data_IF_211279630363
#
_entry.id   IF_211279630363
#
_cell.length_a   1.000
_cell.length_b   1.000
_cell.length_c   1.000
_cell.angle_alpha   90.00
_cell.angle_beta   90.00
_cell.angle_gamma   90.00
#
_symmetry.space_group_name_H-M   'P 1'
#
loop_
_entity.id
_entity.type
_entity.pdbx_description
1 polymer ?
#
# COMPACT_ATOMS: atom_id res chain seq x y z
N UNK A 1 35.68 -7.87 -14.92
CA UNK A 1 35.90 -8.60 -14.16
C UNK A 1 35.41 -8.57 -13.14
N UNK A 2 34.33 -9.05 -12.53
CA UNK A 2 33.45 -9.36 -11.00
C UNK A 2 33.69 -10.49 -10.25
N UNK A 3 34.80 -10.09 -9.37
CA UNK A 3 34.91 -10.92 -8.28
C UNK A 3 33.66 -10.96 -6.87
N UNK A 4 32.73 -12.31 -7.21
CA UNK A 4 32.06 -12.39 -6.24
C UNK A 4 32.33 -13.18 -5.30
N UNK A 5 32.31 -12.48 -4.31
CA UNK A 5 32.02 -12.64 -2.61
C UNK A 5 31.26 -13.60 -2.28
N UNK A 6 31.62 -15.08 -2.21
CA UNK A 6 31.42 -15.83 -1.42
C UNK A 6 30.87 -15.32 -0.08
N UNK A 7 29.63 -14.95 0.14
CA UNK A 7 29.13 -14.97 1.94
C UNK A 7 29.23 -16.25 2.19
N UNK A 8 30.26 -16.69 3.48
CA UNK A 8 29.98 -18.11 3.84
C UNK A 8 28.88 -17.80 4.68
N UNK A 9 28.19 -18.18 4.67
CA UNK A 9 26.66 -18.86 5.65
C UNK A 9 27.13 -19.52 6.69
N UNK A 10 27.16 -19.93 7.97
CA UNK A 10 27.75 -20.19 9.04
C UNK A 10 26.78 -21.61 9.04
N UNK A 11 27.36 -22.70 8.86
CA UNK A 11 26.33 -23.86 8.50
C UNK A 11 25.27 -24.00 9.21
N UNK A 12 24.30 -23.73 8.13
CA UNK A 12 22.96 -24.25 8.22
C UNK A 12 22.92 -25.80 8.87
N UNK A 13 22.10 -25.94 9.78
CA UNK A 13 21.36 -27.36 10.21
C UNK A 13 21.28 -28.42 8.69
N UNK A 14 22.06 -29.54 8.67
CA UNK A 14 21.31 -30.08 8.39
C UNK A 14 20.60 -30.88 8.73
N UNK A 15 19.20 -30.52 8.25
CA UNK A 15 17.90 -30.86 8.34
C UNK A 15 17.85 -32.17 7.89
N UNK A 16 18.86 -33.54 8.36
CA UNK A 16 18.88 -35.18 7.32
C UNK A 16 17.22 -35.28 7.91
N UNK A 17 17.24 -35.79 6.46
CA UNK A 17 15.39 -36.22 5.95
C UNK A 17 15.05 -37.79 6.72
N UNK A 18 16.04 -38.04 7.32
CA UNK A 18 16.20 -39.06 8.54
C UNK A 18 15.56 -39.15 9.70
N UNK A 19 15.52 -37.84 9.93
CA UNK A 19 14.57 -37.32 11.21
C UNK A 19 13.09 -37.27 11.57
N UNK A 20 12.57 -36.68 10.04
CA UNK A 20 11.12 -36.89 10.07
C UNK A 20 10.58 -38.06 9.41
N UNK A 21 11.38 -39.27 8.86
CA UNK A 21 11.06 -40.49 8.38
C UNK A 21 10.61 -41.31 10.05
N UNK A 22 11.46 -41.26 10.64
CA UNK A 22 11.44 -42.19 11.80
C UNK A 22 9.84 -41.67 12.77
N UNK A 23 9.25 -40.52 12.73
CA UNK A 23 8.47 -40.12 13.21
C UNK A 23 6.64 -40.54 12.32
N UNK A 24 7.16 -40.62 11.08
CA UNK A 24 5.92 -40.48 10.27
C UNK A 24 5.92 -42.22 9.92
N UNK A 25 5.39 -43.02 10.10
CA UNK A 25 5.48 -44.57 10.18
C UNK A 25 3.41 -44.72 10.50
N UNK A 26 2.97 -43.37 8.99
CA UNK A 26 1.69 -43.93 8.53
C UNK A 26 1.23 -45.17 8.64
N UNK A 27 -0.03 -45.48 9.14
CA UNK A 27 -0.48 -47.00 8.77
C UNK A 27 -1.14 -46.62 7.64
N UNK A 28 -2.37 -47.53 7.84
CA UNK A 28 -3.62 -46.81 6.50
C UNK A 28 -4.13 -45.97 6.97
N UNK A 29 -4.16 -44.96 5.83
CA UNK A 29 -5.03 -43.33 5.78
C UNK A 29 -6.26 -43.84 5.86
N UNK A 30 -6.90 -43.95 7.19
CA UNK A 30 -8.18 -43.09 7.25
C UNK A 30 -7.88 -41.38 7.95
N UNK A 31 -8.91 -40.65 6.90
CA UNK A 31 -8.73 -39.09 7.37
C UNK A 31 -8.61 -39.49 9.02
N UNK A 32 -7.19 -39.57 9.31
CA UNK A 32 -7.56 -39.83 10.90
C UNK A 32 -6.92 -38.59 11.53
N UNK A 33 -7.24 -38.21 12.51
CA UNK A 33 -6.85 -37.02 13.37
C UNK A 33 -5.49 -37.26 14.11
N UNK A 34 -4.55 -36.47 13.97
CA UNK A 34 -2.76 -37.08 13.78
C UNK A 34 -3.13 -36.96 15.40
N UNK A 35 -1.98 -37.69 16.42
CA UNK A 35 -1.98 -38.24 17.92
C UNK A 35 -1.75 -36.27 18.08
N UNK A 36 -0.97 -35.52 17.29
CA UNK A 36 0.30 -34.25 17.80
C UNK A 36 -1.57 -33.29 17.19
N UNK A 37 -2.60 -33.81 16.40
CA UNK A 37 -3.24 -32.49 16.43
C UNK A 37 -3.77 -31.29 17.43
N UNK A 38 -3.64 -31.69 18.64
CA UNK A 38 -3.58 -31.00 19.89
C UNK A 38 -2.93 -29.26 19.96
N UNK A 39 -1.98 -29.48 18.42
CA UNK A 39 -0.99 -28.17 19.07
C UNK A 39 -1.74 -27.04 18.49
N UNK A 40 -2.92 -27.42 17.30
CA UNK A 40 -3.66 -26.33 16.74
C UNK A 40 -4.77 -25.82 17.80
N UNK A 41 -4.73 -26.40 19.25
CA UNK A 41 -5.64 -25.42 19.90
C UNK A 41 -4.31 -24.57 20.66
N UNK A 42 -3.20 -24.53 20.57
CA UNK A 42 -2.40 -23.08 20.68
C UNK A 42 -2.68 -22.03 19.38
N UNK A 43 -3.43 -22.21 18.46
CA UNK A 43 -3.52 -21.22 17.44
C UNK A 43 -4.66 -20.18 18.03
N UNK A 44 -4.12 -19.23 17.95
CA UNK A 44 -5.42 -17.90 18.17
C UNK A 44 -6.31 -18.06 16.72
N UNK A 45 -7.90 -17.77 17.77
CA UNK A 45 -8.90 -17.58 16.54
C UNK A 45 -8.21 -15.81 16.50
N UNK A 46 -8.05 -15.42 15.18
CA UNK A 46 -8.21 -14.29 14.81
C UNK A 46 -9.29 -14.00 13.78
N UNK A 47 -10.53 -14.38 13.88
CA UNK A 47 -11.70 -13.83 12.63
C UNK A 47 -11.67 -12.93 12.94
N UNK A 48 -12.09 -11.53 12.06
CA UNK A 48 -12.96 -11.11 12.33
C UNK A 48 -14.25 -11.11 12.04
N UNK A 49 -15.07 -10.01 12.64
CA UNK A 49 -16.65 -10.13 12.92
C UNK A 49 -17.29 -9.99 11.75
N UNK A 50 -18.01 -11.02 11.65
CA UNK A 50 -19.19 -10.92 10.42
C UNK A 50 -19.80 -9.64 9.87
N UNK A 51 -20.12 -8.95 8.58
CA UNK A 51 -20.76 -8.22 8.36
C UNK A 51 -20.47 -7.44 8.90
N UNK A 52 -19.16 -7.06 9.26
CA UNK A 52 -17.95 -5.70 9.36
C UNK A 52 -17.32 -5.45 8.30
N UNK A 53 -17.20 -3.96 7.62
CA UNK A 53 -16.29 -3.79 6.80
C UNK A 53 -14.44 -4.26 7.56
N UNK A 54 -13.65 -4.53 6.42
CA UNK A 54 -12.60 -4.89 7.25
C UNK A 54 -11.61 -4.01 6.52
N UNK A 55 -10.64 -3.53 7.24
CA UNK A 55 -9.68 -2.66 6.68
C UNK A 55 -8.45 -3.18 6.88
N UNK A 56 -7.12 -3.36 5.86
CA UNK A 56 -6.28 -3.86 6.04
C UNK A 56 -5.47 -2.53 5.60
N UNK A 57 -4.62 -1.92 6.81
CA UNK A 57 -3.91 -1.23 6.10
C UNK A 57 -2.28 -1.31 6.50
N UNK A 58 -1.29 -0.48 5.43
CA UNK A 58 -0.27 -0.91 5.33
C UNK A 58 0.40 0.65 5.66
N UNK A 59 1.68 0.41 6.37
CA UNK A 59 2.54 1.56 6.40
C UNK A 59 3.96 1.46 6.14
N UNK A 60 4.87 2.29 5.45
CA UNK A 60 6.30 1.97 4.95
C UNK A 60 7.06 1.84 6.68
N UNK A 61 7.60 0.64 7.10
CA UNK A 61 8.39 0.79 7.69
C UNK A 61 9.84 1.69 7.53
N UNK A 62 10.42 2.44 8.64
CA UNK A 62 11.75 3.11 8.34
C UNK A 62 11.23 4.11 6.90
N UNK A 63 10.39 4.26 6.41
CA UNK A 63 10.20 4.78 5.00
C UNK A 63 10.73 6.55 4.69
N UNK A 64 11.42 7.18 5.58
CA UNK A 64 11.68 8.30 5.79
C UNK A 64 13.00 8.27 4.91
N UNK A 65 13.83 6.92 5.90
CA UNK A 65 15.40 6.33 5.64
C UNK A 65 15.33 5.90 4.51
N UNK A 66 14.39 5.29 4.16
CA UNK A 66 14.26 4.40 2.35
C UNK A 66 13.90 5.79 1.64
N UNK A 67 13.39 6.96 1.87
CA UNK A 67 13.22 7.58 0.45
C UNK A 67 14.26 8.61 0.84
N UNK A 68 14.92 9.13 1.72
CA UNK A 68 16.34 9.34 1.74
C UNK A 68 17.59 8.88 1.33
N UNK A 69 17.73 7.47 1.46
CA UNK A 69 18.40 6.73 0.61
C UNK A 69 18.14 6.39 -1.00
N UNK A 70 17.40 6.34 -1.48
CA UNK A 70 16.82 6.07 -2.39
C UNK A 70 16.98 7.59 -2.89
N UNK A 71 17.18 9.04 -2.91
CA UNK A 71 16.78 10.24 -3.43
C UNK A 71 15.92 10.93 -3.72
N UNK A 72 14.55 10.52 -2.66
CA UNK A 72 13.50 10.79 -3.66
C UNK A 72 12.94 12.12 -3.26
N UNK A 73 12.88 12.94 -4.33
CA UNK A 73 12.55 14.54 -4.34
C UNK A 73 11.41 14.85 -3.27
N UNK A 74 12.20 16.14 -2.58
CA UNK A 74 11.38 16.94 -1.58
C UNK A 74 10.63 18.09 -2.26
N UNK A 75 9.03 18.56 -1.62
CA UNK A 75 8.53 17.41 -0.67
C UNK A 75 8.22 16.44 -0.78
N UNK A 76 7.64 16.51 -2.29
CA UNK A 76 7.10 14.74 -2.87
C UNK A 76 7.55 14.17 -4.14
N UNK A 77 7.56 13.09 -4.16
CA UNK A 77 8.16 12.61 -5.52
C UNK A 77 6.98 11.43 -5.97
N UNK A 78 6.72 12.28 -6.93
CA UNK A 78 5.31 11.66 -7.86
C UNK A 78 5.80 10.68 -8.51
N UNK A 79 7.02 10.12 -8.94
CA UNK A 79 6.71 8.79 -9.13
C UNK A 79 6.65 7.47 -7.78
N UNK A 80 7.44 7.73 -6.51
CA UNK A 80 6.78 7.24 -5.45
C UNK A 80 5.39 6.57 -5.24
N UNK A 81 4.56 7.81 -5.34
CA UNK A 81 3.08 7.98 -5.38
C UNK A 81 2.75 7.59 -5.92
N UNK A 82 3.43 6.85 -7.68
CA UNK A 82 2.35 6.67 -8.74
C UNK A 82 3.12 5.09 -8.69
N UNK A 83 4.10 4.18 -8.30
CA UNK A 83 4.85 3.38 -7.66
C UNK A 83 3.84 2.42 -6.84
N UNK A 84 3.23 3.34 -5.53
CA UNK A 84 2.48 3.02 -4.30
C UNK A 84 0.88 2.86 -4.95
N UNK A 85 0.92 3.72 -6.04
CA UNK A 85 -0.40 3.07 -6.72
C UNK A 85 -0.76 1.78 -7.11
N UNK A 86 0.38 2.04 -8.24
CA UNK A 86 0.50 0.86 -9.41
C UNK A 86 0.61 -0.31 -8.20
N UNK A 87 1.05 -0.51 -7.55
CA UNK A 87 1.26 -1.72 -6.11
C UNK A 87 -0.11 -1.67 -5.69
N UNK A 88 -1.14 -0.86 -5.06
CA UNK A 88 -2.40 -1.07 -4.81
C UNK A 88 -2.97 -1.52 -5.47
N UNK A 89 -3.42 -1.39 -6.93
CA UNK A 89 -4.15 -1.70 -8.12
C UNK A 89 -3.19 -3.38 -8.06
N UNK A 90 -2.38 -3.63 -8.56
CA UNK A 90 -2.11 -4.69 -7.90
C UNK A 90 -2.74 -5.89 -6.98
N UNK A 91 -2.68 -5.30 -6.41
CA UNK A 91 -3.30 -6.05 -4.44
C UNK A 91 -4.73 -5.85 -4.98
N UNK A 92 -5.52 -4.72 -5.45
CA UNK A 92 -6.75 -5.11 -6.24
C UNK A 92 -7.42 -5.86 -7.26
N UNK A 93 -6.50 -5.90 -8.20
CA UNK A 93 -7.10 -6.65 -9.42
C UNK A 93 -6.59 -8.70 -8.66
N UNK A 94 -5.90 -8.53 -7.69
CA UNK A 94 -5.85 -10.23 -6.96
C UNK A 94 -6.87 -10.67 -6.32
N UNK A 95 -7.10 -9.39 -5.59
CA UNK A 95 -8.26 -9.54 -4.17
C UNK A 95 -8.99 -8.90 -4.73
N UNK A 96 -10.50 -9.30 -5.24
CA UNK A 96 -11.67 -8.82 -6.14
C UNK A 96 -12.38 -8.03 -5.08
N UNK A 97 -12.49 -8.88 -3.65
CA UNK A 97 -13.28 -8.25 -2.90
C UNK A 97 -13.09 -6.67 -1.74
N UNK A 98 -12.02 -6.12 -2.69
CA UNK A 98 -11.62 -5.14 -1.85
C UNK A 98 -12.19 -4.42 -2.62
N UNK A 99 -12.95 -3.19 -2.10
CA UNK A 99 -13.95 -2.22 -2.91
C UNK A 99 -13.27 -0.75 -3.35
N UNK A 100 -12.75 -0.40 -2.39
CA UNK A 100 -11.76 0.86 -2.19
C UNK A 100 -10.36 1.06 -1.45
N UNK A 101 -9.39 1.20 -2.33
CA UNK A 101 -7.96 1.22 -1.85
C UNK A 101 -7.92 3.15 -1.74
N UNK A 102 -7.11 3.24 -0.43
CA UNK A 102 -6.75 4.88 -0.56
C UNK A 102 -5.65 5.16 0.07
N UNK A 103 -4.54 5.85 -0.55
CA UNK A 103 -3.12 5.92 -0.68
C UNK A 103 -2.97 7.13 -0.47
N UNK A 104 -1.99 7.40 0.80
CA UNK A 104 -1.15 8.80 0.87
C UNK A 104 0.82 8.41 1.16
N UNK A 105 1.53 8.94 0.90
CA UNK A 105 2.48 9.12 0.85
C UNK A 105 2.91 7.60 0.78
N UNK A 106 3.71 6.63 2.24
CA UNK A 106 4.18 5.23 1.88
C UNK A 106 2.83 4.47 2.88
N UNK A 107 1.44 5.44 3.16
CA UNK A 107 0.28 4.33 3.75
C UNK A 107 -0.20 4.30 2.38
N UNK A 108 -1.38 2.72 2.68
CA UNK A 108 -2.16 2.43 2.17
C UNK A 108 -3.24 1.55 2.99
N UNK A 109 -4.80 2.05 2.61
CA UNK A 109 -5.60 1.41 3.47
C UNK A 109 -6.33 0.57 2.03
N UNK A 110 -6.88 -0.78 2.39
CA UNK A 110 -7.33 -1.62 1.49
C UNK A 110 -8.83 -1.98 2.20
N UNK A 111 -9.84 -1.56 1.45
CA UNK A 111 -11.33 -1.78 2.23
C UNK A 111 -11.85 -3.05 1.80
N UNK A 112 -12.21 -4.26 2.80
CA UNK A 112 -13.01 -5.53 1.93
C UNK A 112 -14.67 -5.19 1.80
N UNK A 113 -15.20 -5.58 1.52
CA UNK A 113 -17.01 -5.78 1.26
C UNK A 113 -16.76 -6.68 2.88
N UNK A 114 -18.35 -5.82 2.88
CA UNK A 114 -18.45 -6.76 4.39
C UNK A 114 -18.84 -7.70 4.66
N UNK A 115 -19.80 -8.51 2.88
CA UNK A 115 -20.18 -10.37 3.03
C UNK A 115 -18.63 -10.81 2.81
N UNK A 116 -17.56 -10.49 2.47
CA UNK A 116 -16.26 -11.00 2.07
C UNK A 116 -16.09 -12.62 3.57
N UNK A 117 -15.89 -13.48 2.72
CA UNK A 117 -15.32 -14.38 3.44
C UNK A 117 -13.97 -15.30 2.96
N UNK A 118 -13.30 -14.30 2.73
CA UNK A 118 -11.83 -14.72 1.79
C UNK A 118 -11.35 -15.17 3.42
N UNK A 119 -11.09 -16.69 3.18
CA UNK A 119 -9.96 -16.97 4.02
C UNK A 119 -11.15 -17.31 5.53
N UNK A 120 -12.14 -17.53 5.72
CA UNK A 120 -12.59 -17.61 6.93
C UNK A 120 -12.66 -16.05 7.20
N UNK A 121 -12.52 -15.12 7.11
CA UNK A 121 -12.15 -13.55 7.62
C UNK A 121 -11.18 -13.85 8.63
N UNK A 122 -10.13 -14.72 8.76
CA UNK A 122 -9.04 -14.17 9.48
C UNK A 122 -8.13 -13.23 9.47
N UNK A 123 -7.55 -12.52 10.15
CA UNK A 123 -7.10 -11.44 10.45
C UNK A 123 -5.68 -11.10 9.91
N UNK A 124 -5.12 -12.22 10.18
CA UNK A 124 -3.45 -12.69 9.99
C UNK A 124 -3.48 -12.78 8.20
N UNK A 125 -4.68 -13.82 7.49
CA UNK A 125 -4.73 -13.70 6.47
C UNK A 125 -4.77 -12.48 5.31
N UNK A 126 -5.80 -11.48 5.91
CA UNK A 126 -5.99 -10.29 5.53
C UNK A 126 -4.51 -9.46 5.26
N UNK A 127 -3.97 -9.52 5.92
CA UNK A 127 -2.96 -9.01 6.62
C UNK A 127 -1.31 -9.11 5.89
N UNK A 128 -1.48 -10.42 5.88
CA UNK A 128 0.08 -11.03 5.69
C UNK A 128 -0.50 -10.97 3.87
N UNK A 129 -1.35 -11.31 3.57
CA UNK A 129 -1.26 -11.49 1.36
C UNK A 129 -1.82 -10.01 1.38
N UNK A 130 -2.07 -8.99 2.07
CA UNK A 130 -1.98 -7.49 1.34
C UNK A 130 -0.68 -6.97 1.31
N UNK A 131 0.05 -7.74 2.72
CA UNK A 131 1.52 -6.69 3.01
C UNK A 131 2.51 -7.61 1.89
N UNK A 132 1.71 -8.99 1.92
CA UNK A 132 3.13 -9.50 0.73
C UNK A 132 3.31 -9.10 -0.72
N UNK A 133 2.00 -9.55 -1.10
CA UNK A 133 1.68 -8.56 -2.70
C UNK A 133 2.07 -7.65 -2.58
N UNK A 134 1.55 -6.47 -1.68
CA UNK A 134 2.07 -4.64 -1.86
C UNK A 134 3.69 -4.90 -2.29
N UNK A 135 4.34 -5.67 -1.02
CA UNK A 135 5.38 -5.17 -1.05
C UNK A 135 6.38 -5.96 -1.95
N UNK A 136 6.27 -7.37 -2.79
CA UNK A 136 6.67 -7.69 -3.45
C UNK A 136 6.23 -7.17 -4.98
N UNK A 137 5.46 -6.77 -5.02
CA UNK A 137 4.93 -5.47 -6.04
C UNK A 137 5.62 -4.26 -6.39
N UNK A 138 6.24 -3.56 -4.91
CA UNK A 138 6.56 -2.24 -4.83
C UNK A 138 8.42 -2.88 -5.49
N UNK A 139 8.91 -3.81 -5.09
CA UNK A 139 9.82 -4.91 -5.77
C UNK A 139 9.82 -5.29 -6.99
N UNK A 140 9.04 -5.25 -7.36
CA UNK A 140 8.78 -6.01 -9.23
C UNK A 140 8.99 -4.79 -9.67
N UNK A 141 7.87 -3.47 -9.69
CA UNK A 141 7.47 -2.75 -10.49
C UNK A 141 8.54 -1.39 -10.35
N UNK A 142 9.57 -1.18 -9.30
CA UNK A 142 10.47 -0.66 -9.44
C UNK A 142 11.10 0.14 -10.12
N UNK A 143 11.50 -0.38 -11.68
CA UNK A 143 12.42 -0.30 -12.62
C UNK A 143 11.57 0.78 -13.79
N UNK A 144 10.07 0.47 -13.01
CA UNK A 144 9.25 1.07 -14.21
C UNK A 144 8.74 2.68 -14.17
N UNK A 145 9.51 2.80 -12.57
CA UNK A 145 9.48 4.48 -11.91
C UNK A 145 10.24 4.91 -11.95
N UNK A 146 11.52 4.23 -11.83
CA UNK A 146 12.76 4.54 -10.93
C UNK A 146 14.04 4.05 -12.52
N UNK A 147 14.21 4.23 -13.31
CA UNK A 147 14.90 3.42 -14.14
C UNK A 147 16.38 3.25 -14.20
N UNK A 148 17.15 4.54 -13.86
CA UNK A 148 18.66 4.63 -13.69
C UNK A 148 18.60 4.44 -12.13
N UNK A 149 17.85 4.34 -11.27
CA UNK A 149 18.01 4.19 -9.43
C UNK A 149 17.68 2.91 -9.26
N UNK A 150 19.00 2.23 -8.78
CA UNK A 150 18.59 0.38 -8.70
C UNK A 150 17.86 0.85 -6.88
N UNK A 151 17.43 0.13 -7.08
CA UNK A 151 16.56 -0.22 -5.48
C UNK A 151 17.69 -0.83 -4.84
N UNK A 152 18.40 -0.20 -3.58
CA UNK A 152 18.98 -0.17 -2.83
C UNK A 152 19.69 -1.53 -1.73
N UNK A 153 17.82 -1.69 -1.42
CA UNK A 153 17.13 -2.71 -0.72
C UNK A 153 15.80 -2.75 -0.31
N UNK A 154 15.10 -4.08 -0.37
CA UNK A 154 13.54 -4.08 -0.52
C UNK A 154 12.96 -3.02 0.60
N UNK A 155 11.68 -2.66 0.46
CA UNK A 155 11.10 -1.66 1.46
C UNK A 155 9.89 -2.87 2.47
N UNK A 156 9.87 -2.51 3.57
CA UNK A 156 9.48 -3.35 4.21
C UNK A 156 7.72 -2.25 4.72
N UNK A 157 6.69 -3.18 4.42
CA UNK A 157 5.49 -2.47 4.97
C UNK A 157 5.02 -3.56 6.38
N UNK A 158 4.62 -2.26 7.13
CA UNK A 158 4.16 -2.70 8.53
C UNK A 158 2.39 -2.77 8.67
N UNK A 159 1.54 -3.88 8.46
CA UNK A 159 0.05 -4.34 8.24
C UNK A 159 -0.51 -4.36 9.59
N UNK A 160 -1.83 -3.89 9.32
CA UNK A 160 -2.65 -3.95 10.70
C UNK A 160 -4.05 -4.01 9.67
N UNK A 161 -4.85 -5.02 10.78
CA UNK A 161 -6.35 -5.04 10.70
C UNK A 161 -7.32 -4.15 11.13
N UNK A 162 -8.07 -3.88 10.44
CA UNK A 162 -9.26 -2.81 11.23
C UNK A 162 -10.94 -3.27 11.02
N UNK A 163 -11.48 -4.14 12.37
CA UNK A 163 -12.83 -4.02 11.46
C UNK A 163 -13.92 -2.56 11.93
N UNK A 164 -15.12 -2.19 10.97
CA UNK A 164 -15.86 -1.14 11.07
C UNK A 164 -16.42 -1.99 11.35
N UNK A 165 -18.05 -1.72 11.75
CA UNK A 165 -19.38 -2.29 11.88
C UNK A 165 -20.49 -0.98 11.23
N UNK A 166 -20.02 -0.37 10.87
CA UNK A 166 -21.02 1.28 10.26
C UNK A 166 -20.41 1.11 9.21
N UNK A 167 -21.45 1.66 8.05
CA UNK A 167 -21.14 2.78 6.67
C UNK A 167 -20.32 4.18 7.51
N UNK A 168 -21.06 4.66 8.48
CA UNK A 168 -20.21 5.86 9.04
C UNK A 168 -19.08 5.90 9.23
N UNK A 169 -18.65 4.91 10.17
CA UNK A 169 -17.63 4.97 10.68
C UNK A 169 -16.32 4.26 9.36
N UNK A 170 -16.66 3.68 8.37
CA UNK A 170 -15.97 3.75 7.48
C UNK A 170 -15.64 4.77 6.40
N UNK A 171 -17.12 5.68 6.73
CA UNK A 171 -16.74 7.27 5.93
C UNK A 171 -15.25 7.66 6.86
N UNK A 172 -15.94 8.10 7.56
CA UNK A 172 -14.81 8.67 9.08
C UNK A 172 -13.65 8.21 8.95
N UNK A 173 -13.50 7.16 9.07
CA UNK A 173 -11.79 6.25 8.57
C UNK A 173 -11.39 7.13 7.61
N UNK A 174 -12.18 7.02 6.40
CA UNK A 174 -11.68 7.55 5.23
C UNK A 174 -11.18 9.04 5.18
N UNK A 175 -12.41 9.98 5.93
CA UNK A 175 -12.05 11.16 6.14
C UNK A 175 -11.49 11.44 6.99
N UNK A 176 -10.48 10.75 7.93
CA UNK A 176 -9.69 11.10 8.68
C UNK A 176 -8.39 10.70 8.51
N UNK A 177 -8.24 9.69 7.43
CA UNK A 177 -7.06 9.28 6.39
C UNK A 177 -6.65 10.76 5.85
N UNK A 178 -7.68 11.50 4.54
CA UNK A 178 -7.43 12.17 4.27
C UNK A 178 -7.27 13.59 4.51
N UNK A 179 -7.85 14.02 5.52
CA UNK A 179 -7.36 14.82 6.57
C UNK A 179 -5.94 14.84 6.91
N UNK A 180 -5.51 13.63 7.66
CA UNK A 180 -4.17 13.70 7.96
C UNK A 180 -3.53 13.60 6.71
N UNK A 181 -3.41 12.91 5.82
CA UNK A 181 -3.31 13.29 3.89
C UNK A 181 -2.27 14.87 3.85
N UNK A 182 -3.21 15.54 4.43
CA UNK A 182 -3.48 17.61 3.79
C UNK A 182 -2.33 17.61 4.94
N UNK A 183 -2.57 17.86 6.07
CA UNK A 183 -1.96 18.03 7.44
C UNK A 183 -0.64 17.92 6.99
N UNK A 184 -0.25 16.36 6.90
CA UNK A 184 0.83 16.14 6.86
C UNK A 184 1.84 16.87 5.71
N UNK A 185 0.85 17.17 4.59
CA UNK A 185 1.32 17.65 2.94
C UNK A 185 1.42 19.00 3.17
N UNK A 186 0.84 19.52 3.70
CA UNK A 186 0.83 21.16 3.80
C UNK A 186 2.07 21.00 5.16
N UNK A 187 2.30 20.37 6.57
CA UNK A 187 3.52 20.58 6.90
C UNK A 187 4.97 20.28 5.53
N UNK A 188 4.90 19.35 5.50
CA UNK A 188 6.25 19.27 4.51
C UNK A 188 6.70 20.22 3.70
N UNK A 189 5.10 20.19 3.02
CA UNK A 189 6.05 21.32 1.87
C UNK A 189 6.25 22.63 2.49
N UNK A 190 5.62 23.26 3.66
CA UNK A 190 6.81 24.55 4.00
C UNK A 190 7.97 24.38 5.13
N UNK A 191 7.55 23.06 5.18
CA UNK A 191 9.27 22.56 5.68
C UNK A 191 10.48 22.46 4.80
N UNK A 192 10.13 21.92 3.26
CA UNK A 192 10.98 21.43 2.46
C UNK A 192 11.32 23.16 1.39
N UNK A 193 10.45 24.15 1.55
CA UNK A 193 10.41 25.15 1.43
C UNK A 193 11.28 26.54 2.14
N UNK A 194 11.43 25.94 3.40
CA UNK A 194 12.02 26.91 4.75
C UNK A 194 13.40 26.34 4.50
N UNK A 195 13.92 24.71 4.43
CA UNK A 195 15.07 24.27 4.42
C UNK A 195 15.64 24.50 2.63
N UNK A 196 14.95 24.42 1.69
CA UNK A 196 15.43 24.31 0.19
C UNK A 196 15.76 25.90 -0.27
N UNK A 197 14.68 26.58 0.00
CA UNK A 197 15.00 28.01 -0.59
C UNK A 197 14.65 29.04 0.51
N UNK A 198 15.28 28.78 1.89
CA UNK A 198 15.48 29.76 2.62
C UNK A 198 16.36 28.97 3.38
N UNK A 199 17.33 28.37 3.16
CA UNK A 199 18.60 27.61 3.53
C UNK A 199 18.62 27.20 5.11
N UNK A 200 17.19 27.13 5.85
CA UNK A 200 17.31 27.14 7.14
C UNK A 200 17.88 25.35 7.50
N UNK A 201 18.44 25.32 8.42
CA UNK A 201 18.30 23.98 9.25
C UNK A 201 17.23 22.87 9.58
N UNK A 202 17.02 21.88 9.15
CA UNK A 202 16.24 21.29 9.63
C UNK A 202 15.39 21.67 10.99
N UNK A 203 16.42 21.75 11.69
CA UNK A 203 16.19 22.02 13.24
C UNK A 203 15.33 23.25 13.33
N UNK A 204 15.58 24.69 12.86
CA UNK A 204 15.73 25.96 12.66
C UNK A 204 13.78 26.12 11.82
N UNK A 205 13.90 25.22 10.70
CA UNK A 205 12.89 24.85 9.81
C UNK A 205 11.44 24.14 11.12
N UNK A 206 11.89 23.24 11.65
CA UNK A 206 10.70 22.59 12.45
C UNK A 206 10.58 23.69 13.61
N UNK A 207 11.37 24.75 14.30
CA UNK A 207 11.32 25.77 14.95
C UNK A 207 10.22 26.28 14.83
N UNK A 208 10.45 26.63 13.90
CA UNK A 208 9.75 28.02 12.81
C UNK A 208 8.18 27.30 12.78
N UNK A 209 8.11 26.07 12.50
CA UNK A 209 6.49 25.77 12.45
C UNK A 209 6.00 25.19 13.51
N UNK A 210 6.74 25.11 14.97
CA UNK A 210 5.88 24.81 15.77
C UNK A 210 4.66 25.91 16.36
N UNK A 211 3.57 25.28 16.47
CA UNK A 211 2.69 25.87 17.33
C UNK A 211 1.96 26.81 15.93
N UNK A 212 2.31 26.44 14.47
CA UNK A 212 1.88 27.11 13.75
C UNK A 212 0.35 26.66 13.27
N UNK A 213 -0.64 26.57 12.94
CA UNK A 213 -1.90 26.18 12.38
C UNK A 213 -1.42 26.09 10.62
N UNK A 214 -2.66 25.68 10.29
CA UNK A 214 -2.54 25.38 8.74
C UNK A 214 -2.76 26.81 8.41
N UNK A 215 -3.79 27.94 8.68
CA UNK A 215 -3.73 29.19 7.57
C UNK A 215 -2.08 29.90 7.83
N UNK A 216 -1.46 29.57 9.49
CA UNK A 216 -0.06 30.66 9.12
C UNK A 216 0.90 29.86 8.12
N UNK A 217 0.69 28.30 7.73
CA UNK A 217 1.55 27.44 7.14
C UNK A 217 1.11 28.38 5.33
N UNK A 218 0.46 28.57 5.06
CA UNK A 218 -0.33 28.91 3.96
C UNK A 218 0.11 30.51 3.80
N UNK A 219 0.08 30.83 4.81
CA UNK A 219 1.07 32.27 5.06
C UNK A 219 2.11 32.27 4.55
N UNK A 220 2.63 31.58 5.12
CA UNK A 220 4.63 31.45 5.00
C UNK A 220 4.16 30.64 3.47
N UNK A 221 3.92 29.78 2.61
CA UNK A 221 4.00 29.25 1.61
C UNK A 221 4.27 30.42 0.71
N UNK A 222 2.51 31.65 0.90
CA UNK A 222 2.16 32.66 -0.19
C UNK A 222 3.19 33.83 0.12
N UNK A 223 3.20 33.99 1.58
CA UNK A 223 4.22 35.42 1.14
C UNK A 223 5.97 35.64 1.19
N UNK A 224 6.34 34.33 1.68
CA UNK A 224 7.54 33.75 1.50
C UNK A 224 8.33 33.33 0.52
N UNK A 225 7.40 32.56 -0.42
CA UNK A 225 7.69 31.57 -1.83
C UNK A 225 7.40 31.25 -2.84
N UNK A 226 6.07 32.41 -2.78
CA UNK A 226 4.55 32.84 -4.35
C UNK A 226 4.33 31.18 -4.09
N UNK A 227 4.15 30.61 -3.22
CA UNK A 227 3.47 28.90 -3.54
C UNK A 227 2.40 28.75 -3.02
N UNK A 228 1.11 28.98 -4.20
CA UNK A 228 0.12 28.82 -3.53
C UNK A 228 -0.43 27.25 -3.20
N UNK A 229 -0.60 26.65 -2.20
CA UNK A 229 -0.65 25.59 -1.79
C UNK A 229 -2.12 24.64 -2.46
N UNK A 230 -3.28 25.36 -2.73
CA UNK A 230 -3.89 25.41 -3.60
C UNK A 230 -3.77 24.56 -5.08
N UNK A 231 -2.85 25.18 -5.46
CA UNK A 231 -2.35 24.70 -6.69
C UNK A 231 -1.56 23.43 -7.04
N UNK A 232 -1.05 22.94 -5.88
CA UNK A 232 -0.48 21.55 -5.42
C UNK A 232 -1.31 20.62 -5.93
N UNK A 233 -0.63 19.03 -6.73
CA UNK A 233 -1.31 18.18 -7.11
C UNK A 233 -2.08 17.76 -6.30
N UNK A 234 -3.71 17.28 -6.81
CA UNK A 234 -4.68 16.77 -5.98
C UNK A 234 -3.68 15.34 -5.18
N UNK A 235 -3.16 14.91 -6.17
CA UNK A 235 -2.61 13.07 -5.33
C UNK A 235 -1.04 13.74 -4.46
N UNK A 236 -0.67 14.45 -4.10
CA UNK A 236 -0.10 15.18 -2.83
C UNK A 236 -0.83 15.73 -1.68
N UNK A 237 -2.03 16.57 -1.87
CA UNK A 237 -3.24 17.04 -1.02
C UNK A 237 -4.30 16.10 -0.41
N UNK A 238 -4.71 15.49 -1.41
CA UNK A 238 -5.70 14.45 -0.90
C UNK A 238 -5.79 13.09 -1.10
N UNK A 239 -4.38 12.55 -1.64
CA UNK A 239 -3.87 11.48 -1.96
C UNK A 239 -4.67 10.94 -3.12
N UNK A 240 -4.66 9.15 -2.87
CA UNK A 240 -5.46 8.60 -4.08
C UNK A 240 -6.81 7.70 -3.88
N UNK A 241 -7.24 7.56 -4.51
CA UNK A 241 -8.37 6.44 -4.48
C UNK A 241 -8.88 5.76 -5.72
N UNK A 242 -9.07 4.39 -5.11
CA UNK A 242 -9.30 3.68 -6.28
C UNK A 242 -10.07 3.02 -5.95
N UNK A 243 -11.22 2.63 -7.09
CA UNK A 243 -12.32 1.74 -7.05
C UNK A 243 -12.53 1.87 -8.38
N UNK A 244 -13.17 0.19 -8.06
CA UNK A 244 -13.93 -0.57 -9.32
C UNK A 244 -15.26 0.19 -9.94
N UNK A 245 -14.66 0.38 -11.41
CA UNK A 245 -15.81 1.19 -12.29
C UNK A 245 -16.20 0.02 -13.12
N UNK A 246 -17.49 -0.07 -13.51
CA UNK A 246 -17.93 -1.15 -14.44
C UNK A 246 -17.86 0.42 -15.52
N UNK A 247 -17.36 -0.29 -16.92
CA UNK A 247 -17.47 0.18 -17.87
C UNK A 247 -18.52 -0.15 -19.26
N UNK A 248 -19.36 0.39 -19.43
CA UNK A 248 -20.66 -0.03 -20.40
C UNK A 248 -19.89 0.58 -21.93
N UNK A 249 -19.54 -0.96 -22.52
CA UNK A 249 -19.25 -0.60 -24.00
C UNK A 249 -20.57 -0.70 -24.79
N UNK A 250 -20.78 0.28 -25.65
CA UNK A 250 -21.67 0.92 -26.59
C UNK A 250 -21.19 0.64 -28.00
N UNK A 251 -21.46 -0.14 -28.22
CA UNK A 251 -21.17 -1.23 -29.80
C UNK A 251 -22.57 -0.19 -30.55
N UNK A 252 -21.71 0.93 -31.11
CA UNK A 252 -22.25 1.44 -32.51
C UNK A 252 -22.36 0.83 -33.32
N UNK A 253 -23.36 -0.30 -33.64
CA UNK A 253 -23.38 -1.15 -34.78
C UNK A 253 -23.62 0.03 -36.15
N UNK A 254 -22.60 0.00 -36.98
CA UNK A 254 -22.29 0.51 -38.31
C UNK A 254 -23.99 -0.18 -38.65
N UNK A 255 -24.67 0.49 -38.73
CA UNK A 255 -25.87 0.38 -39.96
C UNK A 255 -25.07 0.09 -41.49
N UNK A 256 -25.08 -0.81 -42.07
CA UNK A 256 -24.60 -1.42 -43.15
C UNK A 256 -25.19 -0.48 -44.31
N UNK A 257 -25.28 0.12 -45.13
CA UNK A 257 -25.72 0.79 -45.98
C UNK A 257 -26.14 -0.44 -46.87
N UNK A 258 -27.84 -0.37 -47.30
CA UNK A 258 -28.56 -0.90 -48.24
C UNK A 258 -27.66 -0.58 -49.69
N UNK A 259 -27.55 -1.30 -50.46
CA UNK A 259 -27.33 -0.49 -52.13
C UNK A 259 -28.23 -1.15 -52.23
N UNK A 260 -29.05 -0.39 -52.83
CA UNK A 260 -30.74 -0.82 -53.85
C UNK A 260 -29.90 -1.11 -55.08
N UNK A 261 -29.43 -2.47 -55.80
CA UNK A 261 -29.51 -2.65 -57.04
C UNK A 261 -30.90 -2.68 -58.06
N UNK A 262 -30.65 -2.03 -58.26
CA UNK A 262 -31.62 -1.54 -59.62
C UNK A 262 -31.05 -2.10 -60.44
N UNK A 263 -31.77 -3.75 -60.80
CA UNK A 263 -31.61 -4.60 -62.07
C UNK A 263 -33.18 -4.36 -62.48
N UNK A 264 -32.78 -3.91 -63.98
CA UNK A 264 -33.66 -3.75 -64.94
C UNK A 264 -34.06 -5.36 -65.68
#
# INVERSE_FOLDING_TARGET
MWTARRIKFPDCLHVTSGFLSRYLRLGPVTMAKSKFEYVREFEADDTCLAHCWVVVRLDGRNFHRFADKHNFAKPNDSRALHLMTKCAQTVMEELEDIVIAYGQSDEYSFVFKRKSNWFKRRASKFMTHVASQFASSYVFYWRDYFEDQPLLYPPGFDGRVVVYPTNQTIKDYLSWRQADCHINNLYNTVFWALVQQSGLTPVQAQGRLQGTLAADKNEILFSEFNINYNNEPLIFRKGTVLIWQKVRWLYLEKNGGQEESSGT
#
